data_IF_683378100177
#
_entry.id   IF_683378100177
#
_cell.length_a   1.000
_cell.length_b   1.000
_cell.length_c   1.000
_cell.angle_alpha   90.00
_cell.angle_beta   90.00
_cell.angle_gamma   90.00
#
_symmetry.space_group_name_H-M   'P 1'
#
loop_
_entity.id
_entity.type
_entity.pdbx_description
1 polymer ?
#
# COMPACT_ATOMS: atom_id res chain seq x y z
N UNK A 1 -33.76 0.95 2.43
CA UNK A 1 -32.72 0.00 2.99
C UNK A 1 -31.15 0.76 3.23
N UNK A 2 -30.44 1.31 4.17
CA UNK A 2 -29.18 2.00 4.32
C UNK A 2 -27.92 1.02 4.10
N UNK A 3 -27.13 1.10 3.34
CA UNK A 3 -26.05 0.55 2.96
C UNK A 3 -25.58 1.08 3.81
N UNK A 4 -24.84 0.26 4.98
CA UNK A 4 -23.77 0.85 6.02
C UNK A 4 -22.30 0.93 5.18
N UNK A 5 -21.75 2.04 5.32
CA UNK A 5 -20.87 2.16 4.98
C UNK A 5 -19.39 0.86 4.91
N UNK A 6 -18.80 0.83 3.97
CA UNK A 6 -17.92 -0.38 3.93
C UNK A 6 -16.70 0.48 3.70
N UNK A 7 -16.42 1.10 4.89
CA UNK A 7 -15.24 1.97 4.75
C UNK A 7 -14.38 0.73 4.90
N UNK A 8 -13.12 1.29 4.42
CA UNK A 8 -11.83 0.34 4.51
C UNK A 8 -11.57 0.21 5.93
N UNK A 9 -12.11 -0.22 6.67
CA UNK A 9 -11.89 -0.62 8.41
C UNK A 9 -11.32 -1.84 8.27
N UNK A 10 -10.49 -2.52 7.30
CA UNK A 10 -9.58 -3.30 7.26
C UNK A 10 -8.30 -3.13 7.96
N UNK A 11 -8.10 -2.65 9.08
CA UNK A 11 -7.07 -2.26 9.14
C UNK A 11 -7.19 -2.86 11.11
N UNK A 12 -8.38 -3.67 11.29
CA UNK A 12 -7.95 -3.98 12.89
C UNK A 12 -8.16 -5.26 12.75
N UNK A 13 -7.06 -6.09 12.48
CA UNK A 13 -6.67 -7.40 13.79
C UNK A 13 -5.70 -7.62 13.83
N UNK A 14 -5.60 -7.39 15.22
CA UNK A 14 -4.27 -7.87 16.49
C UNK A 14 -3.50 -9.20 15.85
N UNK A 15 -2.25 -8.84 15.77
CA UNK A 15 -1.06 -10.26 15.78
C UNK A 15 -0.47 -9.87 16.03
N UNK A 16 -0.12 -10.57 17.69
CA UNK A 16 0.96 -10.47 18.07
C UNK A 16 2.13 -11.38 17.47
N UNK A 17 3.47 -10.64 16.97
CA UNK A 17 4.23 -11.30 16.01
C UNK A 17 5.84 -11.14 17.51
N UNK A 18 6.29 -11.78 18.00
CA UNK A 18 7.08 -12.26 17.99
C UNK A 18 8.98 -11.36 18.01
N UNK A 19 9.06 -10.64 18.77
CA UNK A 19 10.79 -9.79 18.33
C UNK A 19 11.85 -10.90 18.33
N UNK A 20 12.38 -11.00 16.65
CA UNK A 20 13.65 -12.04 16.72
C UNK A 20 14.30 -10.81 16.18
N UNK A 21 15.41 -10.05 17.39
CA UNK A 21 16.56 -8.72 16.87
C UNK A 21 17.61 -9.75 15.99
N UNK A 22 18.27 -9.12 15.43
CA UNK A 22 19.42 -9.83 14.81
C UNK A 22 19.69 -7.75 14.14
N UNK A 23 20.81 -7.12 15.00
CA UNK A 23 21.43 -6.16 14.87
C UNK A 23 23.05 -6.39 13.64
N UNK A 24 22.40 -6.03 12.20
CA UNK A 24 23.36 -5.56 11.15
C UNK A 24 23.53 -4.07 10.82
N UNK A 25 24.31 -3.16 10.94
CA UNK A 25 24.87 -1.91 11.08
C UNK A 25 24.19 -1.87 9.40
N UNK A 26 23.52 -1.08 8.97
CA UNK A 26 23.06 0.54 7.85
C UNK A 26 22.12 0.51 8.27
N UNK A 27 22.62 2.62 8.14
CA UNK A 27 21.63 3.73 9.36
C UNK A 27 20.67 3.77 8.23
N UNK A 28 20.93 3.52 7.50
CA UNK A 28 19.15 4.07 6.15
C UNK A 28 18.07 3.37 6.16
N UNK A 29 17.18 3.90 7.20
CA UNK A 29 15.67 3.21 7.63
C UNK A 29 15.11 3.56 6.30
N UNK A 30 15.36 4.31 5.36
CA UNK A 30 14.82 4.56 4.38
C UNK A 30 15.93 4.07 2.91
N UNK A 31 16.00 2.82 2.66
CA UNK A 31 16.70 2.48 1.12
C UNK A 31 16.54 3.57 -0.03
N UNK A 32 17.49 4.08 -0.95
CA UNK A 32 16.99 5.60 -1.72
C UNK A 32 16.60 4.47 -2.85
N UNK A 33 16.51 3.21 -2.95
CA UNK A 33 16.36 2.13 -3.78
C UNK A 33 14.53 1.83 -3.67
N UNK A 34 14.32 2.54 -2.56
CA UNK A 34 12.54 1.95 -2.52
C UNK A 34 12.11 3.50 -2.63
N UNK A 35 12.91 4.50 -2.16
CA UNK A 35 12.12 5.54 -3.02
C UNK A 35 11.39 5.91 -4.14
N UNK A 36 10.39 6.42 -4.63
CA UNK A 36 9.49 6.34 -5.10
C UNK A 36 8.00 6.53 -5.42
N UNK A 37 7.23 6.36 -6.70
CA UNK A 37 5.84 6.22 -6.98
C UNK A 37 6.16 4.70 -7.10
N UNK A 38 4.91 3.96 -6.66
CA UNK A 38 4.56 2.57 -7.47
C UNK A 38 2.87 2.62 -7.47
N UNK A 39 2.44 2.18 -8.72
CA UNK A 39 1.13 2.32 -9.35
C UNK A 39 0.39 0.62 -8.86
N UNK A 40 -0.86 0.43 -8.58
CA UNK A 40 -1.25 -0.55 -8.51
C UNK A 40 -1.55 -1.88 -9.62
N UNK A 41 -0.82 -2.61 -9.29
CA UNK A 41 -0.94 -3.57 -10.71
C UNK A 41 -2.42 -4.78 -10.32
N UNK A 42 -2.20 -4.87 -9.19
CA UNK A 42 -3.37 -6.15 -8.55
C UNK A 42 -4.03 -5.64 -7.83
N UNK A 43 -4.80 -6.59 -7.19
CA UNK A 43 -5.45 -6.75 -6.04
C UNK A 43 -6.16 -8.19 -5.64
N UNK A 44 -6.71 -8.29 -4.79
CA UNK A 44 -7.34 -9.89 -4.34
C UNK A 44 -8.08 -9.25 -2.81
N UNK A 45 -9.13 -9.40 -2.65
CA UNK A 45 -9.95 -9.45 -1.54
C UNK A 45 -10.78 -10.04 -1.25
N UNK A 46 -10.49 -11.22 -0.40
CA UNK A 46 -11.17 -12.19 0.56
C UNK A 46 -12.18 -11.75 1.52
N UNK A 47 -13.51 -12.32 1.56
CA UNK A 47 -14.82 -12.15 2.82
C UNK A 47 -15.34 -13.18 2.85
N UNK A 48 -15.40 -13.97 4.07
CA UNK A 48 -15.66 -15.38 4.08
C UNK A 48 -15.36 -15.94 2.52
N UNK A 49 -16.54 -16.39 2.04
CA UNK A 49 -16.68 -17.30 0.78
C UNK A 49 -16.44 -16.42 -0.47
N UNK A 50 -16.55 -15.50 -0.51
CA UNK A 50 -16.34 -14.18 -1.39
C UNK A 50 -15.30 -13.69 -1.75
N UNK A 51 -14.08 -14.30 -2.72
CA UNK A 51 -13.34 -13.24 -3.50
C UNK A 51 -13.46 -12.17 -4.52
N UNK A 52 -13.51 -10.99 -4.19
CA UNK A 52 -12.91 -9.90 -5.08
C UNK A 52 -11.39 -9.75 -5.92
N UNK A 53 -11.40 -10.07 -6.90
CA UNK A 53 -9.98 -9.79 -7.66
C UNK A 53 -10.16 -8.96 -8.89
N UNK A 54 -8.85 -8.35 -9.01
CA UNK A 54 -8.76 -7.16 -9.74
C UNK A 54 -7.37 -7.33 -10.13
N UNK A 55 -7.29 -7.86 -11.81
CA UNK A 55 -6.20 -8.21 -12.83
C UNK A 55 -5.60 -6.64 -13.35
N UNK A 56 -4.21 -6.82 -13.62
CA UNK A 56 -4.06 -5.29 -13.97
C UNK A 56 -4.38 -5.15 -15.29
N UNK A 57 -4.58 -5.83 -16.04
CA UNK A 57 -5.44 -5.81 -17.34
C UNK A 57 -6.70 -5.07 -17.09
N UNK A 58 -7.69 -5.57 -16.09
CA UNK A 58 -8.59 -4.61 -15.69
C UNK A 58 -8.33 -3.38 -14.97
N UNK A 59 -7.24 -3.90 -14.11
CA UNK A 59 -7.03 -1.98 -13.51
C UNK A 59 -6.96 -1.37 -14.16
N UNK A 60 -5.74 -1.38 -15.34
CA UNK A 60 -5.75 -0.28 -16.57
C UNK A 60 -6.60 0.13 -17.11
N UNK A 61 -7.75 -0.57 -17.21
CA UNK A 61 -8.69 -0.13 -18.25
C UNK A 61 -9.58 0.91 -17.42
N UNK A 62 -10.02 0.13 -16.13
CA UNK A 62 -10.52 1.26 -15.42
C UNK A 62 -9.81 2.29 -14.59
N UNK A 63 -9.07 2.37 -14.62
CA UNK A 63 -7.70 3.57 -14.26
C UNK A 63 -8.19 4.32 -15.11
N UNK A 64 -7.73 3.96 -16.57
CA UNK A 64 -7.75 4.93 -18.15
C UNK A 64 -9.10 5.55 -17.86
N UNK A 65 -10.07 4.71 -18.08
CA UNK A 65 -11.44 5.54 -18.22
C UNK A 65 -11.84 6.16 -17.43
N UNK A 66 -11.58 6.19 -15.88
CA UNK A 66 -11.80 7.16 -15.23
C UNK A 66 -10.75 8.19 -14.49
N UNK A 67 -9.28 8.18 -15.01
CA UNK A 67 -8.50 9.04 -14.78
C UNK A 67 -8.14 8.76 -13.50
N UNK A 68 -8.18 7.94 -12.76
CA UNK A 68 -7.73 7.71 -11.37
C UNK A 68 -6.29 6.85 -11.40
N UNK A 69 -5.49 6.68 -10.29
CA UNK A 69 -4.88 6.48 -9.98
C UNK A 69 -4.60 5.66 -8.49
N UNK A 70 -4.59 4.43 -8.55
CA UNK A 70 -4.05 4.17 -6.80
C UNK A 70 -2.75 3.83 -6.85
N UNK A 71 -1.96 4.75 -5.87
CA UNK A 71 -0.81 4.79 -5.52
C UNK A 71 0.03 5.13 -4.12
N UNK A 72 0.91 3.91 -4.29
CA UNK A 72 1.78 4.04 -2.92
C UNK A 72 3.46 4.88 -3.27
N UNK A 73 3.08 6.22 -2.37
CA UNK A 73 4.65 7.19 -2.72
C UNK A 73 5.66 6.84 -1.65
N UNK A 74 6.60 6.25 -1.61
CA UNK A 74 7.52 6.42 -0.82
C UNK A 74 8.93 7.75 -0.48
N UNK A 75 8.80 8.35 0.33
CA UNK A 75 9.72 9.55 0.14
C UNK A 75 11.01 9.23 1.39
N UNK A 76 11.85 9.67 0.56
CA UNK A 76 13.34 9.87 1.70
C UNK A 76 13.02 10.19 3.06
N UNK A 77 12.11 11.11 3.75
CA UNK A 77 11.70 10.97 4.84
C UNK A 77 11.08 10.17 5.76
N UNK A 78 10.94 9.44 5.05
CA UNK A 78 10.45 8.17 5.85
C UNK A 78 8.16 8.64 5.67
N UNK A 79 8.27 9.01 4.97
CA UNK A 79 6.73 9.27 5.31
C UNK A 79 6.34 8.39 3.58
N UNK A 80 5.59 7.93 3.89
CA UNK A 80 4.66 7.11 3.13
C UNK A 80 3.08 7.54 2.61
N UNK A 81 2.74 7.59 1.34
CA UNK A 81 0.95 7.90 1.04
C UNK A 81 0.50 6.89 0.09
N UNK A 82 -0.60 6.51 1.02
CA UNK A 82 -1.08 5.53 -0.17
C UNK A 82 -2.45 6.69 -0.57
N UNK A 83 -2.78 6.93 -1.66
CA UNK A 83 -3.68 7.54 -2.63
C UNK A 83 -4.78 5.91 -2.97
N UNK A 84 -6.06 6.01 -2.81
CA UNK A 84 -6.83 5.46 -3.64
C UNK A 84 -7.99 5.83 -3.31
N UNK A 85 -9.23 5.00 -3.97
CA UNK A 85 -10.41 5.61 -3.70
C UNK A 85 -11.35 4.82 -3.00
N UNK A 86 -12.21 6.00 -2.80
CA UNK A 86 -13.18 5.14 -1.81
C UNK A 86 -13.94 4.76 -2.25
N UNK A 87 -15.21 3.94 -1.45
CA UNK A 87 -16.23 3.69 -2.06
C UNK A 87 -17.49 4.38 -2.86
N UNK A 88 -17.20 5.54 -2.22
CA UNK A 88 -17.76 6.54 -3.16
C UNK A 88 -17.21 7.03 -4.76
N UNK A 89 -16.02 6.53 -4.71
CA UNK A 89 -14.93 7.27 -5.96
C UNK A 89 -14.43 8.18 -5.90
N UNK A 90 -14.43 8.43 -4.70
CA UNK A 90 -13.38 10.11 -3.76
C UNK A 90 -12.65 9.69 -4.02
N UNK A 91 -11.04 10.31 -4.44
CA UNK A 91 -10.13 10.05 -3.95
C UNK A 91 -9.83 9.85 -2.31
N UNK A 92 -8.90 9.32 -1.58
CA UNK A 92 -8.94 9.10 -0.32
C UNK A 92 -7.10 9.20 -0.33
N UNK A 93 -6.96 9.84 0.77
CA UNK A 93 -5.22 9.53 1.30
C UNK A 93 -5.27 9.16 2.48
N UNK A 94 -4.21 7.94 2.84
CA UNK A 94 -3.43 7.50 3.70
C UNK A 94 -2.40 8.10 4.17
N UNK A 95 -1.83 9.06 5.05
CA UNK A 95 -0.43 9.06 5.30
C UNK A 95 -0.58 8.02 6.08
N UNK A 96 0.97 7.67 6.12
CA UNK A 96 1.74 6.44 7.01
C UNK A 96 3.43 6.89 7.26
N UNK A 97 3.97 6.18 7.85
CA UNK A 97 5.44 6.09 7.79
C UNK A 97 5.70 4.71 7.62
N UNK A 98 7.25 4.62 6.92
CA UNK A 98 7.73 3.52 6.35
C UNK A 98 8.86 3.97 6.43
N UNK A 99 9.62 2.29 7.07
CA UNK A 99 11.06 2.02 7.03
C UNK A 99 11.14 0.83 6.65
N UNK A 100 12.83 0.44 6.22
CA UNK A 100 12.93 -1.02 5.81
C UNK A 100 14.57 -0.47 6.22
N UNK A 101 14.88 -2.18 6.63
CA UNK A 101 16.57 -2.12 7.08
C UNK A 101 16.98 -3.12 5.83
N UNK A 102 16.37 -3.81 5.23
CA UNK A 102 16.89 -5.01 4.22
C UNK A 102 16.57 -4.51 2.99
N UNK A 103 16.41 -3.71 2.65
CA UNK A 103 15.45 -3.27 0.86
C UNK A 103 14.65 -4.45 0.69
N UNK A 104 14.24 -5.76 1.22
CA UNK A 104 13.28 -6.58 0.79
C UNK A 104 12.09 -6.63 1.84
N UNK A 105 12.05 -5.80 2.89
CA UNK A 105 10.66 -5.65 3.70
C UNK A 105 10.43 -4.43 3.84
N UNK A 106 8.96 -4.19 3.94
CA UNK A 106 8.71 -2.22 4.13
C UNK A 106 7.70 -2.71 5.15
N UNK A 107 7.90 -1.97 6.82
CA UNK A 107 7.02 -2.13 7.67
C UNK A 107 6.53 -0.18 7.45
N UNK A 108 4.77 -0.61 7.27
CA UNK A 108 4.14 0.29 7.35
C UNK A 108 3.39 0.87 8.84
N UNK A 109 3.32 2.28 9.09
CA UNK A 109 2.49 2.28 10.26
C UNK A 109 1.95 3.84 10.33
N UNK A 110 0.96 4.17 11.08
CA UNK A 110 0.11 5.14 10.88
C UNK A 110 0.44 6.02 12.33
N UNK A 111 0.31 6.84 12.90
CA UNK A 111 0.79 7.86 13.74
C UNK A 111 -0.12 8.10 15.11
N UNK A 112 -1.47 7.36 14.47
CA UNK A 112 -2.73 7.12 15.55
C UNK A 112 -2.77 5.74 15.88
N UNK A 113 -1.82 4.96 15.32
CA UNK A 113 -2.36 3.39 15.17
C UNK A 113 -0.95 2.89 16.26
N UNK A 114 -1.16 1.65 16.69
CA UNK A 114 -0.05 1.04 17.60
C UNK A 114 0.26 -0.24 16.28
N UNK A 115 -0.73 -0.02 14.88
CA UNK A 115 -0.63 -1.40 14.14
C UNK A 115 0.31 -1.15 13.43
N UNK A 116 1.25 -2.36 13.14
CA UNK A 116 1.82 -1.83 11.92
C UNK A 116 1.98 -3.20 10.76
N UNK A 117 1.68 -2.74 9.43
CA UNK A 117 1.26 -3.61 8.46
C UNK A 117 2.91 -3.77 7.29
N UNK A 118 2.97 -5.20 7.00
CA UNK A 118 4.60 -5.41 6.60
C UNK A 118 4.34 -5.67 5.12
N UNK A 119 5.22 -5.22 4.12
CA UNK A 119 4.91 -5.63 2.44
C UNK A 119 6.07 -6.60 2.37
N UNK A 120 6.29 -7.30 1.58
CA UNK A 120 7.19 -7.84 1.05
C UNK A 120 7.47 -6.86 -0.07
N UNK A 121 8.92 -6.67 -0.50
CA UNK A 121 9.63 -6.00 -1.31
C UNK A 121 10.33 -7.15 -2.93
N UNK A 122 9.76 -7.08 -3.72
CA UNK A 122 10.33 -8.02 -4.99
C UNK A 122 10.69 -6.89 -6.32
N UNK A 123 12.11 -7.01 -6.31
CA UNK A 123 12.67 -5.78 -7.43
C UNK A 123 12.09 -4.66 -7.13
N UNK A 124 11.44 -4.16 -8.29
CA UNK A 124 10.35 -3.30 -8.48
C UNK A 124 8.97 -3.50 -8.03
N UNK A 125 8.55 -4.47 -7.30
CA UNK A 125 7.16 -4.63 -6.32
C UNK A 125 7.10 -4.33 -5.12
N UNK A 126 6.25 -4.38 -4.31
CA UNK A 126 5.64 -3.90 -3.33
C UNK A 126 4.50 -4.86 -3.33
N UNK A 127 4.67 -6.15 -2.56
CA UNK A 127 3.39 -6.84 -2.37
C UNK A 127 3.06 -6.13 -0.61
N UNK A 128 1.72 -5.97 -0.75
CA UNK A 128 1.24 -5.69 0.56
C UNK A 128 0.20 -6.74 0.88
N UNK A 129 0.24 -8.09 1.76
CA UNK A 129 -0.61 -8.87 2.31
C UNK A 129 -1.06 -8.54 3.82
N UNK A 130 -2.70 -8.36 3.67
CA UNK A 130 -2.93 -8.54 5.16
C UNK A 130 -4.07 -10.10 5.30
N UNK A 131 -4.30 -10.27 6.09
CA UNK A 131 -5.31 -11.49 6.87
C UNK A 131 -5.56 -11.95 7.96
N UNK A 132 -6.86 -11.90 7.97
CA UNK A 132 -7.32 -12.32 9.44
C UNK A 132 -8.02 -13.80 9.41
N UNK A 133 -8.71 -13.95 10.39
CA UNK A 133 -9.50 -15.31 10.31
C UNK A 133 -10.98 -15.36 9.36
N UNK A 134 -11.22 -14.10 8.95
CA UNK A 134 -12.41 -13.77 7.95
C UNK A 134 -12.33 -13.20 6.82
N UNK A 135 -11.46 -12.31 6.78
CA UNK A 135 -10.93 -11.77 5.71
C UNK A 135 -9.23 -11.40 5.55
N UNK A 136 -8.91 -11.34 3.92
CA UNK A 136 -8.01 -11.17 3.38
C UNK A 136 -7.59 -10.00 2.23
N UNK A 137 -6.11 -9.35 2.23
CA UNK A 137 -6.43 -8.36 1.10
C UNK A 137 -5.19 -8.43 0.77
N UNK A 138 -4.64 -9.02 -0.74
CA UNK A 138 -3.38 -9.00 -1.22
C UNK A 138 -3.65 -7.56 -2.20
N UNK A 139 -2.24 -6.80 -2.14
CA UNK A 139 -2.42 -5.26 -3.49
C UNK A 139 -0.72 -5.65 -3.91
N UNK A 140 -0.73 -5.69 -5.19
CA UNK A 140 0.56 -5.90 -5.68
C UNK A 140 1.04 -4.56 -6.04
N UNK A 141 1.60 -3.67 -5.92
CA UNK A 141 2.22 -2.41 -6.60
C UNK A 141 3.78 -2.21 -7.17
N UNK A 142 3.97 -2.08 -8.81
CA UNK A 142 4.87 -1.61 -9.25
C UNK A 142 5.49 -0.55 -9.24
N UNK A 143 6.57 -0.10 -9.42
CA UNK A 143 7.30 1.01 -9.32
C UNK A 143 7.34 1.82 -10.71
N UNK A 144 6.74 2.50 -10.76
CA UNK A 144 6.26 3.85 -12.23
C UNK A 144 7.34 4.71 -12.33
N UNK A 145 7.82 5.32 -10.88
CA UNK A 145 8.74 6.57 -10.87
C UNK A 145 10.21 6.53 -9.72
N UNK A 146 11.02 6.92 -9.96
CA UNK A 146 11.97 6.81 -8.63
C UNK A 146 11.75 8.38 -7.88
N UNK A 147 10.69 9.13 -8.00
CA UNK A 147 10.38 10.37 -7.23
C UNK A 147 8.76 10.18 -6.30
N UNK A 148 8.68 10.26 -5.67
CA UNK A 148 7.31 10.27 -5.08
C UNK A 148 6.55 11.66 -5.90
N UNK A 149 5.12 11.61 -6.08
CA UNK A 149 4.26 12.22 -6.69
C UNK A 149 4.28 12.36 -8.30
N UNK A 150 4.36 11.40 -8.39
CA UNK A 150 4.80 11.19 -9.78
C UNK A 150 3.20 12.00 -10.67
N UNK A 151 2.30 11.76 -10.58
CA UNK A 151 1.13 11.36 -10.69
C UNK A 151 0.26 13.10 -10.61
N UNK A 152 0.91 13.67 -9.72
CA UNK A 152 0.82 15.10 -8.80
C UNK A 152 1.60 15.99 -10.01
N UNK A 153 2.36 15.77 -10.25
CA UNK A 153 3.31 16.48 -11.19
C UNK A 153 3.05 16.77 -12.55
N UNK A 154 2.39 15.07 -13.02
CA UNK A 154 1.88 15.19 -14.53
C UNK A 154 0.66 16.13 -14.74
N UNK A 155 0.35 16.53 -13.72
CA UNK A 155 -1.12 17.39 -13.84
C UNK A 155 -1.08 18.66 -14.06
N UNK A 156 0.39 19.09 -13.93
CA UNK A 156 0.14 20.41 -14.37
C UNK A 156 0.89 20.78 -15.77
N UNK A 157 0.56 19.82 -16.66
CA UNK A 157 0.99 20.15 -18.04
C UNK A 157 -0.63 20.37 -19.31
#
# INVERSE_FOLDING_TARGET
MKLKRLGICILTATLAFVLVGCSGLSDSKHPAGLVGTYELDSMDIKNGDKTQSITKEQYEQVSKAGNFHITLELSEDGTAILNSLESSGQPEKLNLKWESSDGKSITFSEDSSKEKVTASVDDKQITLEQSSDKASVKMVFSKVSDKPGYYSDSSKK
#
